data_IF_364512477350
#
_entry.id   IF_364512477350
#
_cell.length_a   1.000
_cell.length_b   1.000
_cell.length_c   1.000
_cell.angle_alpha   90.00
_cell.angle_beta   90.00
_cell.angle_gamma   90.00
#
_symmetry.space_group_name_H-M   'P 1'
#
loop_
_entity.id
_entity.type
_entity.pdbx_description
1 polymer ?
#
# COMPACT_ATOMS: atom_id res chain seq x y z
N UNK A 1 -11.02 13.96 4.73
CA UNK A 1 -11.84 12.63 5.06
C UNK A 1 -11.92 11.63 3.88
N UNK A 2 -11.37 10.68 3.60
CA UNK A 2 -11.62 9.48 3.03
C UNK A 2 -12.83 9.29 2.81
N UNK A 3 -13.62 9.10 2.37
CA UNK A 3 -14.50 8.07 1.79
C UNK A 3 -14.68 6.55 1.79
N UNK A 4 -15.05 6.31 2.47
CA UNK A 4 -15.04 4.51 2.54
C UNK A 4 -15.07 3.41 1.18
N UNK A 5 -16.47 4.64 0.23
CA UNK A 5 -16.84 4.81 -0.56
C UNK A 5 -15.89 4.22 -1.69
N UNK A 6 -15.10 5.57 -1.89
CA UNK A 6 -13.92 5.85 -2.90
C UNK A 6 -12.68 4.41 -2.79
N UNK A 7 -12.72 4.47 -1.64
CA UNK A 7 -11.39 3.32 -1.43
C UNK A 7 -12.22 1.60 -1.85
N UNK A 8 -13.21 1.26 -1.86
CA UNK A 8 -14.30 0.30 -2.56
C UNK A 8 -14.62 0.29 -4.16
N UNK A 9 -14.24 1.77 -4.66
CA UNK A 9 -14.53 1.72 -6.09
C UNK A 9 -13.15 0.85 -6.96
N UNK A 10 -14.03 -0.19 -7.94
CA UNK A 10 -13.01 -0.52 -8.52
C UNK A 10 -12.69 -2.11 -8.55
N UNK A 11 -13.22 -2.48 -6.66
CA UNK A 11 -12.49 -3.74 -6.20
C UNK A 11 -14.01 -4.80 -7.26
N UNK A 12 -13.50 -5.74 -7.75
CA UNK A 12 -14.42 -6.87 -7.90
C UNK A 12 -14.15 -8.01 -6.80
N UNK A 13 -15.77 -9.08 -7.26
CA UNK A 13 -15.54 -10.21 -6.57
C UNK A 13 -14.73 -11.15 -7.07
N UNK A 14 -14.11 -11.95 -6.04
CA UNK A 14 -14.92 -11.94 -4.29
C UNK A 14 -14.16 -11.23 -3.39
N UNK A 15 -13.55 -10.28 -3.78
CA UNK A 15 -12.66 -9.48 -2.93
C UNK A 15 -13.75 -8.66 -2.41
N UNK A 16 -14.51 -7.60 -3.14
CA UNK A 16 -15.38 -6.55 -2.31
C UNK A 16 -16.42 -7.30 -1.39
N UNK A 17 -17.22 -8.48 -1.46
CA UNK A 17 -17.67 -9.02 -1.14
C UNK A 17 -17.31 -9.73 0.57
N UNK A 18 -15.81 -9.99 0.60
CA UNK A 18 -15.31 -10.29 1.46
C UNK A 18 -15.44 -8.58 2.28
N UNK A 19 -14.69 -7.69 1.85
CA UNK A 19 -14.51 -6.27 2.77
C UNK A 19 -16.10 -5.73 3.36
N UNK A 20 -16.96 -6.03 2.39
CA UNK A 20 -18.59 -5.71 3.03
C UNK A 20 -18.69 -6.40 4.17
N UNK A 21 -18.62 -7.50 4.28
CA UNK A 21 -19.09 -8.65 5.16
C UNK A 21 -18.36 -8.20 6.19
N UNK A 22 -16.52 -7.47 6.73
CA UNK A 22 -16.20 -7.09 7.36
C UNK A 22 -17.18 -5.83 8.14
N UNK A 23 -17.27 -5.32 6.92
CA UNK A 23 -18.02 -3.70 7.39
C UNK A 23 -18.90 -4.37 8.09
N UNK A 24 -20.06 -4.75 7.57
CA UNK A 24 -21.19 -5.25 8.39
C UNK A 24 -21.44 -6.32 9.45
N UNK A 25 -19.72 -6.30 10.20
CA UNK A 25 -20.17 -7.52 11.21
C UNK A 25 -19.32 -7.10 12.11
N UNK A 26 -18.44 -5.44 12.27
CA UNK A 26 -17.83 -4.89 12.54
C UNK A 26 -18.50 -5.07 14.27
N UNK A 27 -17.91 -5.02 15.15
CA UNK A 27 -18.34 -5.74 16.48
C UNK A 27 -18.70 -7.07 16.90
N UNK A 28 -18.97 -7.80 15.45
CA UNK A 28 -19.42 -9.07 16.14
C UNK A 28 -17.99 -9.94 16.33
N UNK A 29 -18.23 -11.00 17.35
CA UNK A 29 -17.57 -12.24 17.69
C UNK A 29 -18.42 -13.36 16.54
N UNK A 30 -17.79 -14.21 15.94
CA UNK A 30 -18.04 -15.06 15.05
C UNK A 30 -16.67 -16.02 14.94
N UNK A 31 -17.86 -17.79 14.65
CA UNK A 31 -16.31 -18.78 15.12
C UNK A 31 -16.18 -19.41 13.74
N UNK A 32 -14.81 -20.04 13.65
CA UNK A 32 -14.37 -20.74 12.58
C UNK A 32 -15.34 -21.25 11.99
N UNK A 33 -16.22 -22.03 11.84
CA UNK A 33 -17.36 -22.63 11.75
C UNK A 33 -18.48 -21.96 10.79
N UNK A 34 -18.51 -20.87 10.90
CA UNK A 34 -19.10 -19.59 10.42
C UNK A 34 -17.88 -19.19 9.19
N UNK A 35 -17.19 -18.59 9.32
CA UNK A 35 -16.00 -18.17 8.55
C UNK A 35 -15.98 -19.09 7.39
N UNK A 36 -15.83 -20.61 7.70
CA UNK A 36 -15.93 -21.42 6.94
C UNK A 36 -16.70 -21.94 6.14
N UNK A 37 -17.95 -21.60 6.44
CA UNK A 37 -19.46 -21.87 5.74
C UNK A 37 -19.44 -20.89 4.84
N UNK A 38 -19.39 -19.80 5.26
CA UNK A 38 -18.72 -18.37 3.84
C UNK A 38 -17.80 -18.79 2.86
N UNK A 39 -16.55 -19.05 3.28
CA UNK A 39 -15.67 -19.63 2.47
C UNK A 39 -15.94 -20.87 1.35
N UNK A 40 -17.26 -21.56 1.79
CA UNK A 40 -17.43 -22.60 0.96
C UNK A 40 -18.40 -22.35 0.17
N UNK A 41 -19.33 -20.91 0.31
CA UNK A 41 -20.05 -20.07 -0.57
C UNK A 41 -19.41 -19.41 -1.71
N UNK A 42 -17.80 -19.47 -1.87
CA UNK A 42 -16.73 -19.00 -2.87
C UNK A 42 -16.43 -17.13 -2.19
N UNK A 43 -16.49 -16.46 -0.87
CA UNK A 43 -16.30 -15.83 0.02
C UNK A 43 -15.19 -16.04 1.37
N UNK A 44 -13.99 -16.59 0.84
CA UNK A 44 -12.86 -16.90 1.82
C UNK A 44 -12.34 -15.39 2.59
N UNK A 45 -12.60 -15.38 3.98
CA UNK A 45 -12.51 -14.06 4.80
C UNK A 45 -11.08 -14.08 5.10
N UNK A 46 -10.14 -14.96 5.82
CA UNK A 46 -8.79 -15.47 6.64
C UNK A 46 -8.61 -16.83 6.11
N UNK A 47 -7.36 -16.84 6.32
CA UNK A 47 -6.62 -18.21 5.97
C UNK A 47 -6.45 -19.09 7.45
N UNK A 48 -6.29 -20.32 7.85
CA UNK A 48 -5.77 -20.82 8.97
C UNK A 48 -4.29 -21.02 9.20
N UNK A 49 -3.56 -20.92 8.40
CA UNK A 49 -2.27 -21.21 9.05
C UNK A 49 -1.33 -19.99 8.90
N UNK A 50 -1.73 -18.60 8.39
CA UNK A 50 -1.21 -17.34 8.57
C UNK A 50 -2.23 -16.35 9.07
N UNK A 51 -1.24 -15.23 9.82
CA UNK A 51 -2.06 -13.52 10.19
C UNK A 51 -2.69 -13.06 9.09
N UNK A 52 -1.59 -13.00 7.83
CA UNK A 52 -2.13 -11.90 7.05
C UNK A 52 -2.93 -12.99 5.65
N UNK A 53 -4.12 -12.50 5.50
CA UNK A 53 -4.58 -13.83 3.99
C UNK A 53 -4.43 -12.50 3.36
N UNK A 54 -3.50 -13.04 1.92
CA UNK A 54 -3.33 -12.27 0.79
C UNK A 54 -4.28 -13.72 -0.05
N UNK A 55 -5.32 -13.41 -1.03
CA UNK A 55 -6.29 -14.46 -2.44
C UNK A 55 -5.14 -14.14 -3.25
N UNK A 56 -5.29 -15.51 -3.62
CA UNK A 56 -4.27 -15.49 -4.68
C UNK A 56 -5.07 -15.10 -6.28
N UNK A 57 -6.29 -14.46 -6.34
CA UNK A 57 -6.91 -13.99 -7.47
C UNK A 57 -6.56 -12.36 -7.45
N UNK A 58 -5.82 -11.82 -6.35
CA UNK A 58 -5.95 -10.35 -5.93
C UNK A 58 -4.43 -10.32 -5.33
N UNK A 59 -4.17 -8.68 -5.75
CA UNK A 59 -2.53 -8.39 -4.95
C UNK A 59 -2.23 -8.19 -3.74
N UNK A 60 -3.71 -7.70 -3.79
CA UNK A 60 -4.19 -7.18 -2.30
C UNK A 60 -4.39 -8.02 -1.24
N UNK A 61 -4.01 -7.60 0.14
CA UNK A 61 -4.27 -8.52 1.62
C UNK A 61 -5.82 -8.30 1.61
N UNK A 62 -6.30 -9.29 1.72
CA UNK A 62 -7.74 -9.33 2.14
C UNK A 62 -7.93 -8.65 3.56
N UNK A 63 -7.67 -9.32 4.53
CA UNK A 63 -7.22 -9.41 5.83
C UNK A 63 -6.10 -9.81 6.94
N UNK A 64 -6.53 -9.25 8.22
CA UNK A 64 -5.52 -9.57 8.74
C UNK A 64 -5.98 -10.24 10.11
N UNK A 65 -5.51 -11.36 11.06
CA UNK A 65 -5.30 -11.58 12.14
C UNK A 65 -4.35 -11.38 13.32
N UNK A 66 -4.54 -10.68 14.34
CA UNK A 66 -3.39 -10.61 15.11
C UNK A 66 -4.40 -11.87 16.46
N UNK A 67 -3.17 -12.97 17.19
CA UNK A 67 -3.53 -13.34 18.39
C UNK A 67 -3.28 -13.14 19.58
N UNK A 68 -3.40 -12.87 21.13
CA UNK A 68 -2.60 -12.84 22.17
C UNK A 68 -1.85 -13.78 21.92
N UNK A 69 -0.40 -13.74 22.65
CA UNK A 69 0.65 -14.53 22.41
C UNK A 69 1.06 -15.28 20.97
N UNK A 70 0.51 -14.62 19.80
CA UNK A 70 0.95 -15.03 18.81
C UNK A 70 2.63 -14.84 18.73
N UNK A 71 3.23 -15.77 17.38
CA UNK A 71 4.67 -15.79 17.03
C UNK A 71 5.25 -14.44 16.80
N UNK A 72 4.58 -13.04 16.90
CA UNK A 72 5.09 -12.10 16.17
C UNK A 72 4.77 -10.76 17.03
N UNK A 73 5.51 -10.30 17.78
CA UNK A 73 5.35 -9.33 18.80
C UNK A 73 4.17 -7.88 18.71
N UNK A 74 3.06 -8.50 17.99
CA UNK A 74 1.41 -7.72 17.70
C UNK A 74 1.84 -6.94 18.81
N UNK A 75 1.19 -5.67 18.64
CA UNK A 75 0.50 -4.54 19.72
C UNK A 75 -0.98 -4.95 19.82
N UNK A 76 -1.26 -5.15 21.28
CA UNK A 76 -2.84 -4.50 21.48
C UNK A 76 -3.29 -3.56 20.86
N UNK A 77 -4.86 -4.00 20.42
CA UNK A 77 -5.54 -2.78 19.41
C UNK A 77 -5.83 -2.20 20.72
N UNK A 78 -5.11 -0.55 20.41
CA UNK A 78 -5.74 0.77 21.14
C UNK A 78 -7.17 1.50 20.58
N UNK A 79 -8.14 1.35 21.45
CA UNK A 79 -9.14 1.99 20.95
C UNK A 79 -9.80 3.50 21.76
N UNK A 80 -10.65 4.16 21.03
CA UNK A 80 -11.10 5.56 20.64
C UNK A 80 -11.81 5.79 21.37
N UNK A 81 -12.24 7.07 22.12
CA UNK A 81 -13.32 7.48 22.35
C UNK A 81 -14.30 7.03 20.80
N UNK A 82 -14.40 7.67 19.78
CA UNK A 82 -15.13 7.49 18.71
C UNK A 82 -15.44 6.27 17.82
N UNK A 83 -15.07 5.37 18.53
CA UNK A 83 -15.13 3.97 18.27
C UNK A 83 -13.90 3.49 17.21
N UNK A 84 -13.13 4.17 16.67
CA UNK A 84 -12.06 3.82 16.20
C UNK A 84 -10.83 3.72 16.51
N UNK A 85 -9.89 2.84 15.90
CA UNK A 85 -9.15 1.93 16.71
C UNK A 85 -7.38 1.83 15.86
N UNK A 86 -6.67 1.74 16.42
CA UNK A 86 -5.27 1.36 15.89
C UNK A 86 -4.60 0.35 16.58
N UNK A 87 -3.85 -0.26 15.53
CA UNK A 87 -3.25 -1.60 15.86
C UNK A 87 -1.68 -1.53 14.71
N UNK A 88 -0.47 -1.73 15.99
CA UNK A 88 0.81 -1.95 15.20
C UNK A 88 0.93 -3.30 15.32
N UNK A 89 1.03 -3.54 13.72
CA UNK A 89 1.23 -5.48 13.29
C UNK A 89 1.97 -5.69 13.20
N UNK A 90 2.94 -7.03 13.64
CA UNK A 90 4.04 -6.82 12.93
C UNK A 90 4.14 -7.83 11.76
N UNK A 91 4.79 -7.88 10.62
CA UNK A 91 5.10 -8.27 9.28
C UNK A 91 5.57 -9.67 9.56
N UNK A 92 4.82 -10.12 8.59
CA UNK A 92 5.97 -11.77 8.68
C UNK A 92 7.27 -11.73 8.40
N UNK A 93 7.87 -12.66 9.70
CA UNK A 93 9.23 -13.02 9.01
C UNK A 93 9.92 -12.06 10.65
N UNK A 94 10.52 -11.97 11.02
CA UNK A 94 11.06 -11.30 12.03
C UNK A 94 12.20 -10.41 11.66
N UNK A 95 13.17 -10.47 10.53
CA UNK A 95 13.93 -9.45 9.88
C UNK A 95 13.09 -8.49 9.26
N UNK A 96 13.07 -6.84 9.86
CA UNK A 96 12.26 -6.18 8.84
C UNK A 96 12.59 -5.60 7.28
N UNK A 97 14.06 -6.01 7.13
CA UNK A 97 14.69 -6.48 5.78
C UNK A 97 13.81 -7.62 4.78
N UNK A 98 13.41 -8.32 5.72
CA UNK A 98 12.86 -9.68 4.58
C UNK A 98 11.02 -8.72 4.28
N UNK A 99 10.71 -8.00 4.81
CA UNK A 99 9.55 -7.38 4.93
C UNK A 99 8.72 -7.86 3.25
N UNK A 100 9.86 -7.76 2.10
CA UNK A 100 8.85 -7.89 0.32
C UNK A 100 9.44 -9.74 0.42
N UNK A 101 10.12 -10.57 1.02
CA UNK A 101 9.41 -11.98 0.78
C UNK A 101 8.74 -12.76 1.50
N UNK A 102 7.64 -12.24 2.23
CA UNK A 102 6.14 -12.53 1.82
C UNK A 102 5.18 -11.95 1.30
N UNK A 103 4.27 -12.76 0.38
CA UNK A 103 3.30 -12.50 -0.31
C UNK A 103 2.04 -11.24 0.33
N UNK A 104 2.13 -11.70 1.64
CA UNK A 104 0.91 -11.15 2.88
C UNK A 104 1.62 -9.58 2.86
N UNK A 105 3.05 -9.60 3.42
CA UNK A 105 3.46 -8.22 3.78
C UNK A 105 3.69 -7.26 2.15
N UNK A 106 3.88 -7.65 1.09
CA UNK A 106 3.61 -7.08 -0.19
C UNK A 106 1.89 -7.07 -0.45
N UNK A 107 1.17 -7.50 -0.04
CA UNK A 107 -0.01 -7.78 -0.31
C UNK A 107 -0.38 -5.92 0.67
N UNK A 108 -0.11 -6.11 1.79
CA UNK A 108 -0.49 -5.04 3.13
C UNK A 108 0.56 -3.79 2.42
N UNK A 109 1.65 -3.68 1.87
CA UNK A 109 1.68 -2.46 1.11
C UNK A 109 1.34 -1.77 0.31
N UNK A 110 0.19 -3.06 -0.75
CA UNK A 110 -0.23 -2.67 -2.22
C UNK A 110 -1.40 -1.78 -1.06
N UNK A 111 -1.54 -2.40 -0.08
CA UNK A 111 -2.98 -1.98 0.44
C UNK A 111 -3.07 -0.34 0.97
N UNK A 112 -2.01 -0.38 1.34
CA UNK A 112 -1.50 0.84 2.38
C UNK A 112 -0.77 2.22 0.80
N UNK A 113 -0.57 1.64 -0.20
CA UNK A 113 -0.08 2.18 -1.08
C UNK A 113 -1.13 3.16 -1.93
N UNK A 114 -2.47 2.13 -2.28
CA UNK A 114 -3.81 2.25 -3.27
C UNK A 114 -4.67 2.52 -2.12
N UNK A 115 -4.65 2.84 -0.86
CA UNK A 115 -5.70 2.84 0.38
C UNK A 115 -7.18 2.26 -0.07
N UNK A 116 -6.38 0.61 -0.11
CA UNK A 116 -7.50 -0.53 0.16
C UNK A 116 -7.88 -0.86 1.66
N UNK A 117 -8.87 -0.95 2.42
CA UNK A 117 -8.73 -1.60 3.58
C UNK A 117 -8.59 -3.17 3.67
N UNK A 118 -8.53 -3.28 4.36
CA UNK A 118 -8.33 -4.65 4.68
C UNK A 118 -9.36 -4.93 6.29
N UNK A 119 -9.94 -6.45 6.34
CA UNK A 119 -10.51 -7.15 7.42
C UNK A 119 -10.01 -7.31 8.71
N UNK A 120 -10.39 -6.98 9.54
CA UNK A 120 -8.86 -7.04 11.00
C UNK A 120 -10.02 -7.67 11.61
N UNK A 121 -9.30 -9.55 12.40
CA UNK A 121 -9.34 -9.93 13.02
C UNK A 121 -9.04 -10.30 14.38
N UNK A 122 -9.46 -10.26 15.54
CA UNK A 122 -8.62 -10.94 16.98
C UNK A 122 -9.11 -12.20 17.44
N UNK A 123 -7.78 -13.12 17.22
CA UNK A 123 -8.76 -14.43 17.95
C UNK A 123 -8.41 -14.24 19.18
N UNK A 124 -9.73 -14.49 19.88
CA UNK A 124 -10.02 -14.72 21.39
C UNK A 124 -9.83 -16.28 21.53
N UNK A 125 -10.32 -17.02 21.37
CA UNK A 125 -10.44 -18.74 21.73
C UNK A 125 -9.02 -19.65 21.02
N UNK A 126 -8.78 -20.57 21.20
CA UNK A 126 -7.55 -21.64 20.41
C UNK A 126 -8.78 -22.68 20.38
N UNK A 127 -8.09 -23.35 19.33
CA UNK A 127 -8.86 -24.56 18.69
C UNK A 127 -9.03 -25.37 20.29
N UNK A 128 -10.34 -26.26 20.33
CA UNK A 128 -11.25 -26.56 19.15
C UNK A 128 -12.61 -25.62 18.70
N UNK A 129 -12.63 -24.23 19.57
CA UNK A 129 -13.78 -23.84 19.58
C UNK A 129 -13.17 -21.67 18.91
N UNK A 130 -12.75 -22.35 18.16
CA UNK A 130 -11.60 -20.96 17.78
C UNK A 130 -12.35 -19.70 17.28
N UNK A 131 -12.79 -18.55 18.18
CA UNK A 131 -13.71 -17.47 18.24
C UNK A 131 -12.76 -16.27 17.67
N UNK A 132 -13.49 -15.62 17.01
CA UNK A 132 -12.78 -13.83 16.58
C UNK A 132 -13.95 -12.44 16.79
N UNK A 133 -13.47 -11.76 17.44
CA UNK A 133 -13.78 -10.50 16.72
C UNK A 133 -13.56 -9.53 15.46
N UNK A 134 -14.72 -9.38 14.98
CA UNK A 134 -14.60 -8.56 13.69
C UNK A 134 -14.79 -7.22 14.09
N UNK A 135 -13.09 -6.57 13.79
CA UNK A 135 -12.81 -5.19 14.27
C UNK A 135 -13.35 -4.20 13.32
N UNK A 136 -13.82 -4.97 12.27
CA UNK A 136 -14.68 -4.74 10.57
C UNK A 136 -13.51 -3.85 9.88
N UNK A 137 -13.44 -3.03 9.33
CA UNK A 137 -12.01 -2.58 8.06
C UNK A 137 -11.20 -1.66 9.05
N UNK A 138 -9.54 -1.79 8.46
CA UNK A 138 -9.07 -1.06 8.80
C UNK A 138 -8.02 -0.58 7.76
N UNK A 139 -7.41 0.52 7.69
CA UNK A 139 -6.28 0.88 6.45
C UNK A 139 -4.81 0.89 6.93
N UNK A 140 -3.93 0.18 6.52
CA UNK A 140 -2.67 0.04 6.40
C UNK A 140 -2.63 1.82 6.47
N UNK A 141 -1.45 2.49 7.29
CA UNK A 141 -1.70 3.87 7.13
C UNK A 141 0.19 4.36 7.06
N UNK A 142 0.93 3.22 7.67
CA UNK A 142 2.41 3.20 8.11
C UNK A 142 2.91 1.97 7.99
N UNK A 143 4.42 2.18 7.79
CA UNK A 143 5.54 0.66 7.32
C UNK A 143 6.51 1.45 8.32
N UNK A 144 6.97 0.79 9.28
CA UNK A 144 8.47 1.31 9.99
C UNK A 144 8.51 -0.34 10.94
N UNK A 145 10.18 -0.22 10.85
CA UNK A 145 10.88 -0.87 11.47
C UNK A 145 10.25 -2.61 12.02
N UNK A 146 9.48 -3.40 10.81
CA UNK A 146 8.58 -4.43 10.69
C UNK A 146 7.44 -4.37 11.36
N UNK A 147 6.78 -3.22 11.52
CA UNK A 147 5.59 -2.82 11.98
C UNK A 147 4.36 -2.01 11.15
N UNK A 148 3.57 -2.87 10.69
CA UNK A 148 2.38 -1.66 9.94
C UNK A 148 1.68 -1.32 11.35
N UNK A 149 1.13 -0.24 11.04
CA UNK A 149 0.16 0.75 11.75
C UNK A 149 -1.02 0.87 10.98
N UNK A 150 -1.75 0.18 11.51
CA UNK A 150 -3.51 -0.30 10.88
C UNK A 150 -4.30 0.46 11.85
N UNK A 151 -5.22 1.15 11.15
CA UNK A 151 -6.30 2.57 11.59
C UNK A 151 -7.96 2.10 11.38
N UNK A 152 -7.92 1.48 11.86
CA UNK A 152 -9.49 1.53 12.06
C UNK A 152 -10.90 2.34 11.70
N UNK A 153 -11.58 2.39 11.25
CA UNK A 153 -12.55 3.68 10.81
C UNK A 153 -13.71 4.06 12.19
N UNK A 154 -13.97 5.19 12.65
CA UNK A 154 -14.61 5.57 13.46
C UNK A 154 -16.37 4.71 13.61
N UNK A 155 -17.37 5.20 14.24
CA UNK A 155 -18.38 4.56 13.84
C UNK A 155 -19.50 5.18 13.22
N UNK A 156 -19.38 6.53 13.12
CA UNK A 156 -19.89 7.19 11.95
C UNK A 156 -19.36 6.71 10.39
N UNK A 157 -18.19 5.49 10.59
CA UNK A 157 -17.77 5.01 8.92
C UNK A 157 -16.26 5.63 8.70
N UNK A 158 -16.29 6.92 9.32
CA UNK A 158 -15.09 7.39 8.54
C UNK A 158 -13.87 7.79 9.48
N UNK A 159 -12.56 7.91 8.38
CA UNK A 159 -11.48 7.71 9.14
C UNK A 159 -10.90 8.98 9.33
N UNK A 160 -10.90 9.47 10.97
CA UNK A 160 -10.24 10.22 11.89
C UNK A 160 -8.57 10.63 11.19
N UNK A 161 -8.37 11.23 10.34
CA UNK A 161 -6.83 11.91 9.50
C UNK A 161 -5.51 12.15 10.60
N UNK A 162 -6.55 12.70 11.40
CA UNK A 162 -5.60 13.61 12.82
C UNK A 162 -5.27 12.30 13.39
N UNK A 163 -5.96 11.38 13.70
CA UNK A 163 -5.65 10.30 14.68
C UNK A 163 -4.56 9.49 14.15
N UNK A 164 -4.38 8.99 12.90
CA UNK A 164 -3.75 8.50 11.78
C UNK A 164 -2.19 9.17 12.10
N UNK A 165 -2.08 10.40 12.29
CA UNK A 165 -1.42 11.42 11.84
C UNK A 165 -0.52 10.54 13.75
N UNK A 166 -1.62 10.85 14.29
CA UNK A 166 -0.60 10.77 15.99
C UNK A 166 -0.52 9.36 16.15
N UNK A 167 -0.87 8.04 15.54
CA UNK A 167 -0.34 7.02 15.65
C UNK A 167 0.68 7.04 14.87
N UNK A 168 0.97 7.54 13.97
CA UNK A 168 2.18 7.30 12.68
C UNK A 168 3.59 8.13 13.56
N UNK A 169 3.44 9.06 14.39
CA UNK A 169 4.14 9.86 15.05
C UNK A 169 4.45 8.91 16.22
N UNK A 170 3.46 7.99 16.86
CA UNK A 170 3.69 7.62 18.13
C UNK A 170 4.60 6.24 17.53
N UNK A 171 4.28 5.92 16.51
CA UNK A 171 5.28 4.70 16.14
C UNK A 171 6.69 4.70 15.93
N UNK A 172 6.82 5.90 15.24
CA UNK A 172 8.32 6.61 15.39
C UNK A 172 8.98 6.63 16.20
N UNK A 173 8.15 7.76 17.06
CA UNK A 173 8.71 7.88 18.50
C UNK A 173 9.44 6.55 19.42
N UNK A 174 8.30 5.90 19.08
CA UNK A 174 8.52 4.42 20.21
C UNK A 174 9.73 3.58 19.31
N UNK A 175 9.97 3.53 18.17
CA UNK A 175 11.36 2.77 17.95
C UNK A 175 12.20 4.07 18.07
N UNK A 176 12.47 4.81 17.89
CA UNK A 176 13.71 5.64 18.06
C UNK A 176 13.95 5.55 19.68
N UNK A 177 13.30 4.98 20.73
CA UNK A 177 13.69 4.72 22.16
C UNK A 177 14.47 3.41 22.95
N UNK A 178 14.48 2.35 21.30
CA UNK A 178 14.96 1.05 21.32
C UNK A 178 16.28 1.39 21.06
N UNK A 179 17.38 2.34 21.27
CA UNK A 179 18.50 2.33 21.25
C UNK A 179 19.36 3.51 22.17
N UNK A 180 19.42 3.00 23.48
CA UNK A 180 20.24 4.29 24.29
C UNK A 180 20.81 5.77 24.06
N UNK A 181 20.73 6.69 24.81
CA UNK A 181 20.71 7.08 26.28
C UNK A 181 19.85 8.25 26.37
N UNK A 182 19.19 8.81 27.48
CA UNK A 182 18.21 9.91 27.93
C UNK A 182 19.46 11.42 27.32
N UNK A 183 18.45 12.35 27.60
CA UNK A 183 17.69 13.66 27.55
C UNK A 183 17.73 14.76 26.67
N UNK A 184 16.92 15.63 26.38
CA UNK A 184 16.13 16.38 27.42
C UNK A 184 14.52 16.54 27.24
N UNK A 185 13.55 17.16 27.55
CA UNK A 185 12.61 17.00 27.20
C UNK A 185 12.38 18.41 27.16
N UNK A 186 11.15 18.96 25.69
CA UNK A 186 10.72 20.54 25.41
C UNK A 186 9.91 19.61 24.81
N UNK A 187 8.41 20.77 24.72
CA UNK A 187 7.44 21.02 24.38
C UNK A 187 7.78 21.28 22.72
N UNK A 188 7.26 20.60 21.43
CA UNK A 188 7.50 20.80 20.35
C UNK A 188 7.23 22.25 19.56
N UNK A 189 7.49 22.64 19.10
CA UNK A 189 7.10 24.25 19.00
C UNK A 189 6.15 24.49 17.99
N UNK A 190 5.68 25.45 17.67
CA UNK A 190 4.57 25.53 17.00
C UNK A 190 5.44 25.47 15.62
N UNK A 191 6.69 25.98 15.48
CA UNK A 191 7.28 25.87 14.17
C UNK A 191 7.45 24.71 14.05
N UNK A 192 7.97 23.39 14.67
CA UNK A 192 7.78 21.83 14.78
C UNK A 192 6.57 21.05 14.48
N UNK A 193 5.67 22.11 14.55
CA UNK A 193 3.98 20.93 14.58
C UNK A 193 3.61 21.40 13.19
N UNK A 194 4.04 23.16 12.68
CA UNK A 194 3.92 23.33 10.77
C UNK A 194 4.83 22.63 10.36
N UNK A 195 6.18 23.04 10.78
CA UNK A 195 7.11 21.53 9.57
C UNK A 195 6.75 20.19 9.50
N UNK A 196 6.08 19.65 10.42
CA UNK A 196 5.29 18.32 10.56
C UNK A 196 4.04 18.20 9.51
N UNK A 197 2.87 19.37 10.09
CA UNK A 197 1.83 19.61 8.93
C UNK A 197 2.05 19.97 7.44
N UNK A 198 3.34 20.66 7.24
CA UNK A 198 3.76 20.05 5.96
C UNK A 198 4.20 18.99 5.42
N UNK A 199 4.84 18.42 6.18
CA UNK A 199 5.28 16.87 6.36
C UNK A 199 4.33 15.82 5.38
N UNK A 200 3.38 16.24 6.34
CA UNK A 200 1.80 15.06 5.91
C UNK A 200 1.19 15.50 4.62
N UNK A 201 1.05 17.13 4.86
CA UNK A 201 0.36 17.80 3.66
C UNK A 201 1.89 17.28 2.13
N UNK A 202 2.96 17.02 2.83
CA UNK A 202 3.83 16.78 1.80
C UNK A 202 4.00 15.57 1.57
N UNK A 203 3.33 14.61 2.11
CA UNK A 203 3.21 12.88 1.46
C UNK A 203 1.69 12.94 1.50
N UNK A 204 0.89 13.19 1.48
CA UNK A 204 -0.81 13.54 0.30
C UNK A 204 -0.25 14.57 -0.56
N UNK A 205 0.78 15.80 -0.74
CA UNK A 205 1.37 16.28 -1.91
C UNK A 205 2.55 15.38 -2.05
N UNK A 206 2.46 13.92 -1.46
CA UNK A 206 3.87 13.57 -1.48
C UNK A 206 3.22 12.43 -3.02
N UNK A 207 2.23 12.17 -2.63
CA UNK A 207 1.90 11.15 -3.81
C UNK A 207 1.10 12.35 -5.12
N UNK A 208 0.59 13.31 -4.77
CA UNK A 208 0.33 14.49 -5.71
C UNK A 208 1.38 15.08 -5.78
N UNK A 209 2.13 15.24 -4.94
CA UNK A 209 3.57 16.19 -5.60
C UNK A 209 4.72 15.14 -6.42
N UNK A 210 4.75 13.78 -5.81
CA UNK A 210 5.56 12.94 -6.61
C UNK A 210 5.26 13.06 -8.14
N UNK A 211 4.12 12.87 -8.19
CA UNK A 211 2.57 13.20 -9.76
C UNK A 211 3.20 14.44 -10.30
N UNK A 212 3.15 15.67 -9.38
CA UNK A 212 3.35 17.13 -10.05
C UNK A 212 5.10 17.04 -10.32
N UNK A 213 4.93 16.28 -9.13
CA UNK A 213 6.75 16.84 -9.63
C UNK A 213 7.38 15.79 -11.13
N UNK A 214 6.65 14.86 -11.19
CA UNK A 214 6.65 14.28 -12.47
C UNK A 214 6.19 14.98 -13.70
N UNK A 215 4.64 15.53 -13.13
CA UNK A 215 4.22 16.33 -14.34
C UNK A 215 5.32 17.37 -14.84
N UNK A 216 6.30 18.45 -13.67
CA UNK A 216 6.69 19.40 -13.95
C UNK A 216 7.96 18.35 -14.77
N UNK A 217 8.93 17.44 -14.07
CA UNK A 217 9.83 17.09 -15.15
C UNK A 217 9.76 16.79 -16.06
N UNK A 218 8.31 15.87 -16.98
CA UNK A 218 7.97 15.64 -18.22
C UNK A 218 7.15 16.63 -18.45
N UNK A 219 6.80 17.06 -18.25
CA UNK A 219 6.76 18.80 -19.04
C UNK A 219 4.72 18.29 -19.19
N UNK A 220 4.16 17.95 -18.43
CA UNK A 220 3.40 17.46 -18.60
C UNK A 220 2.40 16.68 -19.59
N UNK A 221 3.34 15.46 -19.73
CA UNK A 221 3.32 14.58 -21.11
C UNK A 221 3.90 13.01 -20.62
N UNK A 222 2.74 12.32 -21.46
CA UNK A 222 3.44 10.49 -21.15
C UNK A 222 4.58 10.67 -21.74
N UNK A 223 5.29 10.17 -20.94
CA UNK A 223 6.92 9.97 -21.47
C UNK A 223 7.26 8.75 -22.45
N UNK A 224 6.47 8.12 -22.95
CA UNK A 224 6.14 7.12 -23.88
C UNK A 224 5.13 7.49 -25.38
N UNK A 225 4.01 7.90 -25.20
CA UNK A 225 3.10 8.42 -25.88
C UNK A 225 3.02 9.89 -26.40
N UNK A 226 3.68 10.90 -25.25
CA UNK A 226 3.63 11.93 -25.40
C UNK A 226 2.25 13.04 -25.34
N UNK A 227 1.56 12.02 -25.06
CA UNK A 227 -0.13 12.06 -24.41
C UNK A 227 -0.11 13.64 -23.53
N UNK A 228 -0.43 14.73 -23.24
CA UNK A 228 -0.80 16.19 -22.73
C UNK A 228 -2.13 16.16 -21.96
N UNK A 229 -3.38 15.08 -21.97
CA UNK A 229 -4.19 15.12 -21.40
C UNK A 229 -3.76 15.01 -19.96
N UNK A 230 -3.94 15.72 -19.13
CA UNK A 230 -3.64 15.74 -17.64
C UNK A 230 -4.24 14.75 -16.91
N UNK A 231 -5.73 14.78 -17.15
CA UNK A 231 -6.64 13.61 -16.58
C UNK A 231 -6.32 12.20 -16.97
N UNK A 232 -6.00 11.95 -18.04
CA UNK A 232 -5.36 10.57 -18.44
C UNK A 232 -3.70 9.94 -18.18
N UNK A 233 -3.05 10.70 -17.43
CA UNK A 233 -2.05 10.83 -16.98
C UNK A 233 -1.64 10.05 -15.73
N UNK A 234 -0.72 9.05 -15.16
CA UNK A 234 -0.46 8.74 -13.78
C UNK A 234 0.84 8.58 -13.44
N UNK A 235 0.93 8.81 -11.93
CA UNK A 235 2.42 8.62 -11.74
C UNK A 235 2.72 7.48 -11.45
N UNK A 236 3.71 6.71 -12.34
CA UNK A 236 3.92 5.39 -12.07
C UNK A 236 5.64 5.31 -11.17
N UNK A 237 5.46 4.39 -10.17
CA UNK A 237 6.81 4.00 -9.90
C UNK A 237 7.31 2.50 -10.66
N UNK A 238 8.74 2.72 -11.24
CA UNK A 238 9.72 1.72 -11.70
C UNK A 238 10.02 0.74 -10.78
N UNK A 239 10.34 0.87 -9.77
CA UNK A 239 10.64 -0.09 -8.51
C UNK A 239 9.79 0.25 -7.20
N UNK A 240 9.13 -0.93 -6.53
CA UNK A 240 8.40 -1.02 -5.43
C UNK A 240 9.33 -0.14 -4.37
N UNK A 241 8.60 0.77 -2.94
CA UNK A 241 9.02 1.22 -2.29
C UNK A 241 9.62 0.81 -1.51
N UNK A 242 11.30 1.31 -1.33
CA UNK A 242 12.15 0.86 -0.02
C UNK A 242 12.61 1.38 0.96
N UNK A 243 11.80 2.85 0.54
CA UNK A 243 12.46 4.13 1.85
C UNK A 243 12.32 5.40 1.43
N UNK A 244 12.70 6.43 2.26
CA UNK A 244 12.78 7.62 1.84
C UNK A 244 13.31 8.05 0.46
N UNK A 245 14.71 7.05 -0.25
CA UNK A 245 15.48 7.27 -1.32
C UNK A 245 14.62 7.07 -2.32
N UNK A 246 14.11 5.87 -2.53
CA UNK A 246 13.20 5.68 -3.84
C UNK A 246 12.02 5.92 -3.91
N UNK A 247 11.35 7.11 -3.34
CA UNK A 247 10.49 8.54 -4.17
C UNK A 247 10.84 9.32 -5.01
N UNK A 248 11.86 9.50 -5.16
CA UNK A 248 12.79 9.98 -6.05
C UNK A 248 12.06 10.13 -7.48
N UNK A 249 12.01 11.55 -8.04
CA UNK A 249 11.61 11.20 -9.72
C UNK A 249 12.47 10.49 -10.55
N UNK A 250 14.08 10.20 -9.89
CA UNK A 250 14.71 8.96 -10.70
C UNK A 250 13.50 7.87 -10.84
N UNK A 251 13.10 7.18 -9.68
CA UNK A 251 11.96 6.30 -9.39
C UNK A 251 10.81 6.27 -10.20
N UNK A 252 10.68 7.46 -11.12
CA UNK A 252 8.79 7.45 -11.47
C UNK A 252 9.01 7.77 -12.81
N UNK A 253 7.85 7.53 -13.22
CA UNK A 253 7.61 7.84 -14.80
C UNK A 253 6.20 8.70 -15.15
N UNK A 254 6.05 9.26 -15.88
CA UNK A 254 4.54 10.07 -16.11
C UNK A 254 4.08 9.39 -17.65
N UNK A 255 3.25 8.27 -17.24
CA UNK A 255 2.53 7.11 -18.17
C UNK A 255 0.91 7.75 -18.69
N UNK A 256 0.60 7.15 -19.54
CA UNK A 256 -0.96 7.30 -19.80
C UNK A 256 -1.76 6.37 -19.52
N UNK A 257 -3.02 6.32 -18.40
CA UNK A 257 -3.45 5.10 -17.58
C UNK A 257 -3.27 3.80 -18.16
N UNK A 258 -3.35 3.73 -19.51
CA UNK A 258 -2.97 2.02 -20.14
C UNK A 258 -2.05 1.70 -20.49
N UNK A 259 -1.16 2.86 -20.58
CA UNK A 259 0.62 2.25 -20.57
C UNK A 259 1.25 2.06 -19.29
N UNK A 260 0.84 3.07 -18.34
CA UNK A 260 0.74 2.62 -16.87
C UNK A 260 0.40 0.83 -16.36
N UNK A 261 -0.48 0.81 -16.92
CA UNK A 261 -1.56 -0.70 -16.43
C UNK A 261 -0.41 -1.59 -17.14
N UNK A 262 -0.28 -1.20 -18.65
CA UNK A 262 0.55 -2.36 -19.30
C UNK A 262 1.90 -3.05 -18.46
N UNK A 263 2.86 -1.85 -18.37
CA UNK A 263 3.71 -1.38 -17.33
C UNK A 263 3.83 -2.01 -16.00
N UNK A 264 2.82 -2.03 -15.35
CA UNK A 264 2.67 -3.12 -14.47
C UNK A 264 2.23 -4.23 -14.34
N UNK A 265 1.79 -4.85 -15.27
CA UNK A 265 1.34 -6.37 -15.55
C UNK A 265 2.55 -7.00 -16.71
N UNK A 266 3.35 -6.03 -16.59
CA UNK A 266 4.82 -6.53 -17.51
C UNK A 266 4.74 -6.38 -18.87
N UNK A 267 3.58 -6.22 -19.62
CA UNK A 267 3.33 -6.59 -21.07
C UNK A 267 4.50 -5.22 -21.34
N UNK A 268 4.63 -3.87 -21.24
CA UNK A 268 5.64 -3.04 -21.72
C UNK A 268 6.76 -3.01 -20.35
N UNK A 269 7.94 -2.63 -21.22
CA UNK A 269 9.14 -2.64 -19.87
C UNK A 269 10.15 -1.47 -21.05
N UNK A 270 11.01 -0.81 -20.11
CA UNK A 270 12.16 0.16 -20.75
C UNK A 270 13.35 -0.35 -20.62
N UNK A 271 13.85 -0.40 -21.70
CA UNK A 271 15.39 -1.12 -21.99
C UNK A 271 16.79 0.32 -20.73
N UNK A 272 17.51 -0.55 -20.78
CA UNK A 272 18.95 0.70 -20.51
C UNK A 272 19.39 1.55 -21.05
N UNK A 273 18.63 1.29 -22.43
CA UNK A 273 19.04 2.38 -23.27
C UNK A 273 17.92 3.68 -23.55
N UNK A 274 16.74 3.66 -22.92
CA UNK A 274 15.50 3.97 -22.41
C UNK A 274 14.39 3.72 -23.63
N UNK A 275 14.47 2.56 -24.34
CA UNK A 275 13.84 1.86 -25.30
C UNK A 275 13.03 1.34 -24.93
N UNK A 276 11.38 1.77 -25.15
CA UNK A 276 9.85 0.48 -25.16
C UNK A 276 10.19 -0.70 -25.29
N UNK A 277 10.29 -1.70 -24.89
CA UNK A 277 10.12 -3.05 -25.51
C UNK A 277 8.72 -3.36 -24.89
N UNK A 278 7.90 -4.20 -25.85
CA UNK A 278 6.49 -4.82 -25.52
C UNK A 278 6.74 -6.35 -25.91
N UNK A 279 5.88 -7.14 -24.75
CA UNK A 279 5.87 -8.62 -24.33
C UNK A 279 5.18 -9.13 -25.92
N UNK A 280 5.39 -10.12 -25.96
CA UNK A 280 5.58 -10.91 -27.45
C UNK A 280 3.76 -11.21 -27.35
N UNK A 281 3.26 -10.98 -26.23
CA UNK A 281 1.17 -11.41 -26.05
C UNK A 281 1.02 -9.97 -26.74
N UNK A 282 1.45 -8.78 -27.07
CA UNK A 282 0.82 -7.84 -27.61
C UNK A 282 1.60 -7.35 -28.39
N UNK A 283 2.42 -7.95 -28.69
CA UNK A 283 3.34 -7.71 -30.70
C UNK A 283 2.41 -7.98 -31.90
N UNK A 284 2.14 -6.50 -32.16
CA UNK A 284 1.33 -6.84 -33.40
C UNK A 284 -0.33 -6.48 -33.55
N UNK A 285 -0.20 -5.97 -32.12
CA UNK A 285 -1.41 -4.49 -31.80
C UNK A 285 -1.06 -3.68 -32.86
N UNK A 286 -2.11 -3.26 -33.51
CA UNK A 286 -1.86 -2.29 -34.10
C UNK A 286 -2.05 -0.78 -33.70
N UNK A 287 -2.18 -1.18 -32.39
CA UNK A 287 -2.02 0.36 -31.10
C UNK A 287 -1.32 0.54 -30.95
N UNK A 288 -0.64 -0.67 -30.23
CA UNK A 288 0.68 -0.70 -29.73
C UNK A 288 2.33 -1.01 -29.70
N UNK A 289 1.98 -1.47 -31.43
CA UNK A 289 3.01 -1.93 -31.55
C UNK A 289 4.40 -1.08 -32.12
N UNK A 290 3.63 0.35 -32.38
CA UNK A 290 4.34 1.76 -32.39
C UNK A 290 4.74 1.81 -31.74
N UNK A 291 4.89 1.41 -30.45
CA UNK A 291 5.72 1.65 -29.41
C UNK A 291 6.88 1.31 -28.74
N UNK A 292 6.68 -0.27 -29.34
CA UNK A 292 7.75 -1.10 -29.26
C UNK A 292 9.55 -0.42 -30.37
N UNK A 293 10.15 0.07 -29.34
CA UNK A 293 11.85 0.12 -30.00
C UNK A 293 11.95 1.70 -30.19
N UNK A 294 10.39 2.38 -29.27
CA UNK A 294 10.89 3.94 -29.71
C UNK A 294 11.44 4.16 -28.21
N UNK A 295 11.95 5.88 -28.23
CA UNK A 295 12.58 6.25 -27.48
C UNK A 295 11.35 6.81 -26.10
N UNK A 296 11.68 7.09 -24.78
CA UNK A 296 10.78 7.69 -24.59
C UNK A 296 11.88 8.87 -24.07
N UNK A 297 10.54 9.81 -23.89
CA UNK A 297 11.08 11.53 -23.72
C UNK A 297 11.78 11.01 -21.88
N UNK A 298 12.62 11.67 -21.97
CA UNK A 298 13.45 12.20 -20.61
C UNK A 298 12.94 13.37 -19.76
N UNK A 299 13.22 13.73 -18.63
CA UNK A 299 13.22 14.80 -17.84
C UNK A 299 14.58 15.91 -18.48
N UNK A 300 14.33 16.99 -18.97
CA UNK A 300 15.44 17.99 -18.93
C UNK A 300 16.87 18.25 -17.88
N UNK A 301 16.32 17.80 -16.63
CA UNK A 301 17.39 17.86 -15.68
C UNK A 301 18.05 16.48 -15.65
N UNK A 302 19.27 15.82 -15.74
CA UNK A 302 19.94 14.72 -16.04
C UNK A 302 19.52 14.13 -14.54
N UNK A 303 19.48 14.88 -13.36
CA UNK A 303 18.96 14.09 -11.94
C UNK A 303 17.88 13.85 -11.64
N UNK A 304 17.09 13.77 -12.93
CA UNK A 304 15.55 13.25 -12.29
C UNK A 304 15.37 12.02 -13.56
N UNK A 305 16.19 11.65 -14.03
CA UNK A 305 16.41 10.51 -15.18
C UNK A 305 16.13 9.66 -14.40
N UNK A 306 15.05 8.80 -15.35
CA UNK A 306 14.69 7.19 -14.74
C UNK A 306 16.15 6.54 -14.32
N UNK A 307 16.47 5.81 -12.94
CA UNK A 307 17.39 5.16 -12.90
C UNK A 307 17.42 3.92 -13.66
N UNK A 308 18.89 3.26 -13.81
CA UNK A 308 19.22 2.65 -15.09
C UNK A 308 18.53 1.03 -14.45
N UNK A 309 19.30 1.04 -12.98
CA UNK A 309 19.29 -0.01 -12.30
C UNK A 309 17.70 -0.50 -12.18
N UNK A 310 16.81 0.46 -11.62
CA UNK A 310 15.25 0.32 -11.29
C UNK A 310 14.67 -0.24 -12.64
N UNK A 311 15.18 0.60 -13.66
CA UNK A 311 14.43 -0.03 -15.26
C UNK A 311 14.87 -1.11 -15.69
N UNK A 312 16.29 -1.51 -15.25
CA UNK A 312 16.75 -2.91 -15.72
C UNK A 312 16.11 -4.31 -14.61
N UNK A 313 15.50 -4.05 -13.57
CA UNK A 313 14.91 -4.69 -12.45
C UNK A 313 13.72 -5.16 -13.19
N UNK A 314 13.05 -3.97 -12.93
CA UNK A 314 11.55 -3.73 -14.08
C UNK A 314 11.61 -4.65 -15.26
N UNK A 315 12.48 -4.32 -16.00
CA UNK A 315 12.42 -5.29 -17.37
C UNK A 315 12.97 -6.71 -16.93
N UNK A 316 13.67 -7.41 -16.04
CA UNK A 316 14.00 -8.69 -16.27
C UNK A 316 12.53 -9.11 -15.25
N UNK A 317 12.18 -8.71 -14.27
CA UNK A 317 11.41 -8.96 -13.69
C UNK A 317 9.53 -9.27 -14.85
N UNK A 318 9.69 -8.36 -15.50
CA UNK A 318 8.97 -8.20 -16.77
C UNK A 318 8.79 -9.45 -17.79
N UNK A 319 10.27 -9.81 -17.29
CA UNK A 319 10.69 -11.37 -18.58
C UNK A 319 11.52 -10.11 -19.95
N UNK A 320 11.15 -9.18 -20.26
CA UNK A 320 11.88 -8.74 -21.47
C UNK A 320 13.71 -8.59 -21.21
#
# INVERSE_FOLDING_TARGET
MLALNDSLKGLEDPHLSALLWFNDNRGRRVSWAEMKERADQGVRLSSAPKGIYKPIYTDHALSVRTLQDGPYPDKDVEYRPDGSWTCQYFQERHDPAERDRSAGNRGLMLCMELCIPVGFLIKRQDKPRAEYDVLGLGFVTNWENGYFTISGLADNGELNLEEIEQDATTARAKVLSVSEPQAPQGELSDQDLREFALSLVAKRRGQAGFRNALIEAYGARCCITGCDVLAGLEAAHISPYRGDHSNGIPNGLLLRADIHSLFDQGFLAIDGRYRVLLAPEIRGSEHYDTLNGSFISLPENEGQRPGFEALNAHRIWAGL
#
